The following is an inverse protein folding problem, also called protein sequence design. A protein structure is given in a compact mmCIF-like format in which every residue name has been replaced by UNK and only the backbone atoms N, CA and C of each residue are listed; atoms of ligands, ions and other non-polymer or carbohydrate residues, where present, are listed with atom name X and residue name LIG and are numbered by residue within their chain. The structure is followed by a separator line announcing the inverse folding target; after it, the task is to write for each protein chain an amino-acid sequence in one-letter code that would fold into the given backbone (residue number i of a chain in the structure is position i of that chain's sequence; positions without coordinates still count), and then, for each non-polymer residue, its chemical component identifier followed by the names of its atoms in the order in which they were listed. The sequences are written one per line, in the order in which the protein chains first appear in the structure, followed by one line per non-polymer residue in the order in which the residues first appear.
data_IF_050655520380
#
_entry.id   IF_050655520380
#
_cell.length_a   1.000
_cell.length_b   1.000
_cell.length_c   1.000
_cell.angle_alpha   90.00
_cell.angle_beta   90.00
_cell.angle_gamma   90.00
#
_symmetry.space_group_name_H-M   'P 1'
#
loop_
_entity.id
_entity.type
_entity.pdbx_description
1 polymer ?
#
# COMPACT_ATOMS: atom_id res chain seq x y z
N UNK A 1 12.98 13.62 -32.98
CA UNK A 1 11.20 13.30 -33.14
C UNK A 1 10.78 12.08 -32.87
N UNK A 2 10.66 11.66 -31.76
CA UNK A 2 10.20 10.71 -31.82
C UNK A 2 8.77 10.60 -32.71
N UNK A 3 8.81 9.60 -33.53
CA UNK A 3 7.54 9.28 -34.71
C UNK A 3 6.27 8.74 -33.84
N UNK A 4 5.22 9.30 -34.25
CA UNK A 4 3.96 9.20 -33.29
C UNK A 4 4.12 7.26 -33.87
N UNK A 5 4.10 6.39 -32.44
CA UNK A 5 3.79 4.91 -32.27
C UNK A 5 2.76 4.40 -32.85
N UNK A 6 2.07 3.70 -34.09
CA UNK A 6 1.58 3.09 -34.32
C UNK A 6 0.83 1.87 -33.63
N UNK A 7 0.12 2.04 -32.90
CA UNK A 7 -0.66 1.00 -31.68
C UNK A 7 -1.24 -0.71 -32.05
N UNK A 8 -1.78 -0.18 -33.15
CA UNK A 8 -2.16 -1.28 -34.19
C UNK A 8 -1.01 -2.58 -34.71
N UNK A 9 0.31 -1.74 -35.04
CA UNK A 9 1.45 -2.20 -35.13
C UNK A 9 1.78 -3.02 -34.12
N UNK A 10 2.29 -3.93 -34.33
CA UNK A 10 2.74 -5.51 -33.15
C UNK A 10 3.96 -5.13 -33.10
N UNK A 11 5.01 -4.74 -34.16
CA UNK A 11 6.33 -4.64 -33.97
C UNK A 11 7.06 -3.07 -33.49
N UNK A 12 5.87 -1.92 -34.15
CA UNK A 12 6.28 -0.59 -33.20
C UNK A 12 5.66 -0.58 -31.53
N UNK A 13 5.27 -1.54 -31.49
CA UNK A 13 4.32 -1.53 -29.91
C UNK A 13 5.57 -2.32 -29.36
N UNK A 14 6.05 -3.50 -29.75
CA UNK A 14 6.96 -4.11 -28.99
C UNK A 14 8.18 -3.28 -29.07
N UNK A 15 8.77 -2.80 -29.59
CA UNK A 15 9.70 -1.60 -29.73
C UNK A 15 9.57 -0.27 -29.01
N UNK A 16 8.62 -0.43 -28.44
CA UNK A 16 8.03 0.87 -27.04
C UNK A 16 8.48 0.06 -26.86
N UNK A 17 7.28 -0.63 -25.87
CA UNK A 17 7.64 -1.82 -24.94
C UNK A 17 9.03 -1.64 -24.54
N UNK A 18 9.83 -2.31 -25.36
CA UNK A 18 11.91 -2.52 -24.82
C UNK A 18 12.02 -1.33 -24.43
N UNK A 19 11.88 -0.17 -25.58
CA UNK A 19 12.62 0.96 -25.38
C UNK A 19 11.70 1.66 -23.72
N UNK A 20 10.60 1.29 -23.40
CA UNK A 20 10.25 1.92 -22.22
C UNK A 20 10.99 0.82 -21.01
N UNK A 21 11.66 -0.13 -21.29
CA UNK A 21 12.33 -0.68 -19.72
C UNK A 21 13.64 0.08 -19.88
N UNK A 22 14.43 0.35 -20.75
CA UNK A 22 15.53 1.06 -20.72
C UNK A 22 15.46 2.30 -20.43
N UNK A 23 14.61 2.95 -20.65
CA UNK A 23 14.21 4.40 -20.20
C UNK A 23 13.83 4.30 -18.10
N UNK A 24 12.82 3.44 -18.14
CA UNK A 24 12.42 2.81 -16.36
C UNK A 24 13.83 2.41 -15.75
N UNK A 25 14.56 1.51 -16.31
CA UNK A 25 16.08 1.60 -15.70
C UNK A 25 16.88 2.68 -15.62
N UNK A 26 17.52 2.86 -16.65
CA UNK A 26 18.09 4.67 -16.56
C UNK A 26 17.61 5.44 -15.12
N UNK A 27 15.89 5.98 -15.58
CA UNK A 27 15.43 6.60 -14.07
C UNK A 27 16.11 6.31 -13.19
N UNK A 28 15.18 4.60 -12.58
CA UNK A 28 15.34 4.17 -11.27
C UNK A 28 16.97 3.95 -10.53
N UNK A 29 17.83 3.48 -11.88
CA UNK A 29 19.46 3.60 -11.11
C UNK A 29 20.40 4.33 -11.95
N UNK A 30 20.44 5.20 -12.44
CA UNK A 30 21.64 6.27 -13.01
C UNK A 30 21.00 7.52 -12.67
N UNK A 31 19.27 7.91 -12.14
CA UNK A 31 19.29 9.21 -12.37
C UNK A 31 18.81 9.17 -10.69
N UNK A 32 18.70 7.73 -9.76
CA UNK A 32 18.30 7.51 -9.04
C UNK A 32 16.39 8.03 -8.55
N UNK A 33 15.78 8.09 -9.48
CA UNK A 33 14.26 8.91 -9.55
C UNK A 33 13.59 7.68 -8.51
N UNK A 34 12.85 7.88 -7.76
CA UNK A 34 12.21 6.68 -7.23
C UNK A 34 11.16 6.51 -7.63
N UNK A 35 10.37 7.55 -8.20
CA UNK A 35 9.19 7.22 -9.27
C UNK A 35 9.51 6.52 -10.62
N UNK A 36 10.51 6.90 -11.09
CA UNK A 36 11.25 5.77 -11.85
C UNK A 36 11.69 4.65 -11.68
N UNK A 37 11.97 4.23 -10.63
CA UNK A 37 11.83 2.84 -10.01
C UNK A 37 10.36 2.09 -9.96
N UNK A 38 9.44 3.18 -9.47
CA UNK A 38 8.54 2.63 -9.14
C UNK A 38 7.70 2.11 -11.05
N UNK A 39 7.57 3.10 -11.92
CA UNK A 39 7.30 2.98 -12.85
C UNK A 39 7.99 1.42 -13.50
N UNK A 40 9.41 1.03 -12.93
CA UNK A 40 9.73 -0.15 -13.82
C UNK A 40 9.50 -1.22 -13.02
N UNK A 41 8.96 -1.33 -11.60
CA UNK A 41 8.24 -2.29 -11.05
C UNK A 41 6.70 -2.69 -11.76
N UNK A 42 6.17 -1.37 -12.10
CA UNK A 42 4.61 -1.31 -13.10
C UNK A 42 5.22 -1.86 -14.58
N UNK A 43 5.88 -1.57 -15.00
CA UNK A 43 6.49 -2.17 -16.30
C UNK A 43 6.99 -3.77 -16.04
N UNK A 44 7.71 -4.40 -15.07
CA UNK A 44 7.90 -5.66 -14.77
C UNK A 44 7.15 -6.63 -14.54
N UNK A 45 5.23 -5.82 -13.56
CA UNK A 45 4.40 -6.84 -13.04
C UNK A 45 3.24 -6.42 -14.68
N UNK A 46 3.19 -5.42 -15.37
CA UNK A 46 2.22 -5.27 -16.04
C UNK A 46 2.12 -5.79 -17.78
N UNK A 47 3.59 -5.64 -17.91
CA UNK A 47 4.24 -6.55 -19.00
C UNK A 47 4.97 -7.76 -19.35
N UNK A 48 6.17 -7.65 -18.71
CA UNK A 48 7.17 -8.74 -18.79
C UNK A 48 6.67 -10.12 -17.59
N UNK A 49 5.61 -9.76 -16.61
CA UNK A 49 5.16 -10.72 -15.64
C UNK A 49 6.29 -11.16 -14.65
N UNK A 50 6.98 -10.33 -14.32
CA UNK A 50 8.63 -10.57 -13.91
C UNK A 50 8.45 -10.55 -12.61
N UNK A 51 7.84 -10.95 -11.81
CA UNK A 51 7.06 -10.64 -10.19
C UNK A 51 8.93 -10.71 -9.38
N UNK A 52 9.40 -11.15 -9.77
CA UNK A 52 10.62 -11.96 -9.19
C UNK A 52 11.81 -10.55 -8.88
N UNK A 53 12.15 -9.75 -10.19
CA UNK A 53 12.35 -8.73 -10.69
C UNK A 53 11.81 -7.47 -9.47
N UNK A 54 10.48 -7.25 -9.71
CA UNK A 54 9.75 -6.19 -9.02
C UNK A 54 9.82 -6.68 -7.87
N UNK A 55 9.99 -7.60 -7.34
CA UNK A 55 10.35 -7.69 -5.58
C UNK A 55 11.48 -7.12 -5.73
N UNK A 56 12.52 -7.47 -6.27
CA UNK A 56 13.74 -6.45 -5.96
C UNK A 56 13.90 -5.23 -6.11
N UNK A 57 13.19 -4.80 -7.25
CA UNK A 57 13.54 -3.37 -7.37
C UNK A 57 12.17 -2.35 -6.51
N UNK A 58 11.41 -3.10 -6.31
CA UNK A 58 10.99 -2.48 -4.99
C UNK A 58 11.21 -2.72 -3.65
N UNK A 59 11.73 -3.73 -2.97
CA UNK A 59 13.05 -3.92 -2.13
C UNK A 59 14.04 -2.41 -1.79
N UNK A 60 14.49 -2.45 -3.18
CA UNK A 60 15.31 -1.60 -3.12
C UNK A 60 15.06 -0.19 -3.08
N UNK A 61 13.61 0.08 -3.39
CA UNK A 61 13.41 1.42 -4.11
C UNK A 61 12.32 1.67 -2.54
N UNK A 62 12.25 0.94 -1.69
CA UNK A 62 11.75 0.70 -0.11
C UNK A 62 12.67 1.24 1.13
N UNK A 63 13.79 0.34 0.60
CA UNK A 63 14.80 0.63 1.92
C UNK A 63 15.63 1.34 1.78
N UNK A 64 15.78 1.83 0.43
CA UNK A 64 16.90 2.91 -0.19
C UNK A 64 16.04 4.85 0.09
N UNK A 65 15.33 4.44 -0.79
CA UNK A 65 14.60 5.78 -1.00
C UNK A 65 13.60 5.87 -0.25
N UNK A 66 13.01 5.10 0.75
CA UNK A 66 11.97 5.43 1.54
C UNK A 66 10.62 5.65 0.80
N UNK A 67 10.51 4.94 -0.26
CA UNK A 67 9.79 5.27 -2.04
C UNK A 67 8.15 4.63 -1.04
N UNK A 68 7.40 5.36 -0.70
CA UNK A 68 5.94 5.21 0.22
C UNK A 68 5.44 4.17 -0.69
N UNK A 69 4.96 4.32 -2.02
CA UNK A 69 3.94 3.48 -3.08
C UNK A 69 4.70 1.87 -3.11
N UNK A 70 6.32 2.19 -2.94
CA UNK A 70 7.26 0.96 -3.23
C UNK A 70 6.86 0.26 -1.79
N UNK A 71 7.29 0.65 -1.03
CA UNK A 71 7.30 0.15 0.41
C UNK A 71 5.69 -0.51 0.61
N UNK A 72 4.23 0.24 0.26
CA UNK A 72 3.00 -0.45 -0.20
C UNK A 72 2.81 -1.73 -0.82
N UNK A 73 3.56 -1.88 -1.89
CA UNK A 73 3.67 -2.64 -3.19
C UNK A 73 4.41 -4.15 -2.40
N UNK A 74 5.50 -3.64 -1.67
CA UNK A 74 6.29 -4.85 -1.09
C UNK A 74 5.48 -5.33 0.04
N UNK A 75 5.13 -4.34 0.66
CA UNK A 75 4.44 -4.96 1.74
C UNK A 75 3.24 -6.24 1.59
N UNK A 76 2.61 -5.80 0.39
CA UNK A 76 1.47 -6.66 -0.57
C UNK A 76 1.88 -7.71 -0.62
N UNK A 77 2.92 -7.89 -1.16
CA UNK A 77 3.82 -8.65 -1.86
C UNK A 77 4.16 -9.99 -0.72
N UNK A 78 4.58 -9.39 0.60
CA UNK A 78 5.01 -10.04 1.89
C UNK A 78 3.76 -10.84 2.60
N UNK A 79 2.76 -9.94 2.37
CA UNK A 79 1.14 -10.36 2.54
C UNK A 79 0.74 -11.88 1.98
N UNK A 80 1.21 -11.65 0.64
CA UNK A 80 0.65 -12.96 -0.08
C UNK A 80 2.33 -14.14 -0.63
N UNK A 81 2.96 -13.93 -0.77
CA UNK A 81 4.41 -14.49 -0.90
C UNK A 81 4.45 -14.44 -2.54
N UNK A 82 4.40 -12.95 -2.89
CA UNK A 82 4.47 -13.26 -4.24
C UNK A 82 6.15 -12.34 -4.74
N UNK A 83 6.16 -13.22 -6.00
CA UNK A 83 7.29 -12.74 -6.59
C UNK A 83 8.67 -13.22 -5.48
N UNK A 84 8.71 -14.57 -5.46
CA UNK A 84 10.07 -15.37 -5.14
C UNK A 84 9.88 -15.23 -2.94
N UNK A 85 9.27 -13.96 -2.99
CA UNK A 85 9.22 -13.91 -1.54
C UNK A 85 8.61 -15.30 -0.84
N UNK A 86 8.53 -15.47 0.63
CA UNK A 86 7.80 -16.37 1.31
C UNK A 86 6.71 -15.46 1.60
N UNK A 87 5.58 -15.59 2.62
CA UNK A 87 4.77 -15.03 3.65
C UNK A 87 5.29 -14.80 4.53
N UNK A 88 5.39 -13.25 4.57
CA UNK A 88 6.29 -12.89 6.44
C UNK A 88 4.81 -11.82 6.37
N UNK A 89 4.27 -11.94 7.68
CA UNK A 89 3.30 -10.57 8.07
C UNK A 89 3.81 -9.67 8.74
N UNK A 90 5.43 -10.09 9.36
CA UNK A 90 6.73 -8.78 10.17
C UNK A 90 7.07 -8.09 9.23
N UNK A 91 7.76 -8.83 8.15
CA UNK A 91 7.94 -8.16 6.50
C UNK A 91 6.78 -7.00 6.28
N UNK A 92 5.87 -6.99 5.99
CA UNK A 92 4.82 -6.59 5.45
C UNK A 92 3.65 -5.59 6.39
N UNK A 93 4.33 -5.93 7.80
CA UNK A 93 4.20 -5.08 8.41
C UNK A 93 5.12 -3.46 8.41
N UNK A 94 6.22 -3.95 8.48
CA UNK A 94 7.44 -3.25 8.83
C UNK A 94 7.32 -2.59 7.49
N UNK A 95 7.00 -3.33 6.15
CA UNK A 95 6.88 -2.20 4.87
C UNK A 95 5.68 -1.39 5.35
N UNK A 96 4.58 -1.70 5.53
CA UNK A 96 3.02 -0.47 5.52
C UNK A 96 2.89 1.20 6.32
N UNK A 97 4.32 0.65 7.89
CA UNK A 97 4.51 1.52 8.81
C UNK A 97 5.83 2.10 7.56
N UNK A 98 6.30 2.18 7.03
CA UNK A 98 7.56 2.96 6.08
C UNK A 98 6.42 3.51 5.04
N UNK A 99 5.38 3.14 4.51
CA UNK A 99 4.97 3.51 3.77
C UNK A 99 3.54 4.64 4.41
N UNK A 100 3.43 4.19 5.57
CA UNK A 100 2.57 5.17 5.90
C UNK A 100 2.78 6.89 6.72
N UNK A 101 4.43 6.56 7.13
CA UNK A 101 4.91 7.70 7.20
C UNK A 101 5.79 8.59 6.13
N UNK A 102 5.21 8.32 5.20
CA UNK A 102 5.74 8.81 4.08
C UNK A 102 4.50 9.43 3.12
N UNK A 103 4.05 10.38 2.93
CA UNK A 103 3.56 11.21 1.01
C UNK A 103 3.50 9.83 0.20
N UNK A 104 2.70 9.42 -0.22
CA UNK A 104 2.49 8.41 -1.49
C UNK A 104 1.33 8.48 -1.59
N UNK A 105 0.88 7.73 -2.72
CA UNK A 105 -0.75 7.90 -3.22
C UNK A 105 -1.51 6.14 -2.12
N UNK A 106 -0.60 5.71 -1.96
CA UNK A 106 -1.34 4.41 -1.00
C UNK A 106 -0.50 4.56 0.44
N UNK A 107 0.04 5.69 0.87
CA UNK A 107 -0.11 6.22 2.49
C UNK A 107 -1.05 6.09 3.62
N UNK A 108 -2.14 6.36 2.99
CA UNK A 108 -3.21 6.69 3.40
C UNK A 108 -3.87 4.93 4.09
N UNK A 109 -3.81 3.68 2.88
CA UNK A 109 -4.59 2.88 2.55
C UNK A 109 -3.18 1.73 3.45
N UNK A 110 -1.97 2.17 3.21
CA UNK A 110 -0.73 1.85 4.20
C UNK A 110 -1.16 1.85 5.68
N UNK A 111 -1.24 2.91 6.25
CA UNK A 111 -2.15 3.18 7.54
C UNK A 111 -2.82 2.09 7.84
N UNK A 112 -3.99 2.10 7.02
CA UNK A 112 -4.87 1.42 7.22
C UNK A 112 -4.40 -0.62 7.85
N UNK A 113 -3.62 -0.88 6.85
CA UNK A 113 -2.94 -2.44 7.06
C UNK A 113 -1.73 -2.22 8.02
N UNK A 114 -1.48 -1.40 8.54
CA UNK A 114 -0.71 -1.19 9.95
C UNK A 114 -1.71 -1.65 10.93
N UNK A 115 -2.98 -0.80 11.05
CA UNK A 115 -4.11 -0.64 12.16
C UNK A 115 -4.74 -2.18 11.61
N UNK A 116 -4.94 -3.11 10.54
CA UNK A 116 -5.45 -3.99 10.84
C UNK A 116 -4.25 -5.53 11.24
N UNK A 117 -2.86 -5.51 10.46
CA UNK A 117 -2.20 -6.23 11.33
C UNK A 117 -1.72 -6.41 12.74
N UNK A 118 -1.53 -5.09 13.37
CA UNK A 118 -1.76 -4.81 14.69
C UNK A 118 -3.00 -5.10 15.67
N UNK A 119 -4.30 -5.09 14.56
CA UNK A 119 -5.36 -5.55 15.46
C UNK A 119 -5.67 -6.91 15.14
N UNK A 120 -5.21 -7.46 14.65
CA UNK A 120 -4.68 -9.35 14.09
C UNK A 120 -4.26 -9.68 15.13
N UNK A 121 -2.94 -9.35 15.58
CA UNK A 121 -1.98 -9.51 16.34
C UNK A 121 -0.64 -10.36 16.03
N UNK A 122 -0.82 -10.75 14.35
CA UNK A 122 -0.01 -11.88 14.07
C UNK A 122 1.09 -11.70 13.93
N UNK A 123 1.77 -10.06 13.95
CA UNK A 123 2.57 -9.71 13.76
C UNK A 123 3.51 -9.48 15.16
N UNK A 124 2.96 -9.57 16.33
CA UNK A 124 3.77 -9.79 17.32
C UNK A 124 4.09 -10.89 18.26
N UNK A 125 5.20 -10.83 18.80
CA UNK A 125 6.00 -12.27 19.19
C UNK A 125 5.42 -12.98 19.94
N UNK A 126 4.27 -12.44 21.26
CA UNK A 126 3.21 -13.18 21.66
C UNK A 126 1.90 -13.27 20.71
N UNK A 127 2.20 -13.06 19.71
CA UNK A 127 0.65 -13.34 19.26
C UNK A 127 -0.77 -12.44 19.86
N UNK A 128 -0.42 -11.54 20.06
CA UNK A 128 -1.38 -10.92 20.76
C UNK A 128 -1.90 -9.69 19.65
N UNK A 129 -2.99 -8.76 19.66
CA UNK A 129 -3.55 -7.79 19.32
C UNK A 129 -2.59 -6.17 20.04
N UNK A 130 -2.15 -5.40 19.46
CA UNK A 130 -1.74 -3.90 19.78
C UNK A 130 -3.01 -3.74 19.34
N UNK A 131 -4.43 -3.06 20.25
CA UNK A 131 -5.18 -2.90 20.01
C UNK A 131 -5.22 -1.27 19.75
N UNK A 132 -4.11 -0.34 21.04
CA UNK A 132 -3.23 0.87 20.87
C UNK A 132 -3.06 1.33 20.06
N UNK A 133 -2.40 0.70 19.31
CA UNK A 133 -1.57 0.96 17.79
C UNK A 133 -2.37 0.81 16.87
N UNK A 134 -3.57 -0.29 16.34
CA UNK A 134 -4.42 -0.11 16.06
C UNK A 134 -5.63 1.13 15.80
N UNK A 135 -6.24 1.25 16.93
CA UNK A 135 -6.83 2.62 17.02
C UNK A 135 -5.77 3.84 16.26
N UNK A 136 -4.54 4.20 16.51
CA UNK A 136 -4.03 5.07 16.19
C UNK A 136 -3.70 4.96 14.75
N UNK A 137 -3.60 3.68 14.11
CA UNK A 137 -3.39 3.81 12.61
C UNK A 137 -4.85 3.92 11.78
N UNK A 138 -5.61 3.18 12.67
CA UNK A 138 -6.93 3.38 11.71
C UNK A 138 -7.74 5.07 11.85
N UNK A 139 -7.14 5.33 12.94
CA UNK A 139 -7.79 6.88 12.96
C UNK A 139 -7.08 7.76 12.23
N UNK A 140 -5.50 7.76 11.93
CA UNK A 140 -5.06 8.34 10.59
C UNK A 140 -5.35 7.83 8.94
N UNK A 141 -5.88 6.79 8.81
CA UNK A 141 -6.44 6.36 8.05
C UNK A 141 -7.75 7.15 7.76
N UNK A 142 -8.36 6.83 8.91
CA UNK A 142 -9.80 7.34 8.78
C UNK A 142 -9.76 8.70 8.23
N UNK A 143 -8.79 9.68 9.14
CA UNK A 143 -9.03 11.12 9.03
C UNK A 143 -8.38 11.41 7.78
N UNK A 144 -7.71 10.55 6.72
CA UNK A 144 -7.14 10.08 5.50
C UNK A 144 -8.72 10.06 4.36
N UNK A 145 -9.54 9.65 5.55
CA UNK A 145 -10.82 9.13 4.41
C UNK A 145 -10.87 8.30 3.95
N UNK A 146 -10.18 7.15 4.40
CA UNK A 146 -10.34 5.82 4.16
C UNK A 146 -11.24 5.40 5.29
N UNK A 147 -12.52 4.94 4.42
CA UNK A 147 -13.61 4.43 5.05
C UNK A 147 -13.47 3.29 5.68
N UNK A 148 -12.95 2.43 5.18
CA UNK A 148 -12.32 1.38 5.89
C UNK A 148 -12.45 1.10 7.71
N UNK A 149 -11.31 1.89 7.78
CA UNK A 149 -10.40 2.94 8.79
C UNK A 149 -11.54 3.13 9.86
N UNK A 150 -12.17 3.42 9.55
CA UNK A 150 -13.38 4.92 10.35
C UNK A 150 -14.35 3.56 10.67
N UNK A 151 -14.70 1.88 9.34
CA UNK A 151 -15.53 1.58 9.92
C UNK A 151 -14.92 0.54 11.26
N UNK A 152 -13.68 -0.09 10.77
CA UNK A 152 -13.04 -0.84 11.53
C UNK A 152 -12.27 -0.20 13.22
N UNK A 153 -12.41 1.33 13.59
CA UNK A 153 -12.15 1.96 14.59
C UNK A 153 -14.09 1.67 15.29
N UNK A 154 -15.50 1.96 14.63
CA UNK A 154 -16.45 1.82 15.24
C UNK A 154 -16.42 0.32 15.42
N UNK A 155 -16.22 -0.67 14.91
CA UNK A 155 -15.87 -1.82 15.34
C UNK A 155 -15.32 -1.99 16.67
N UNK A 156 -14.15 -1.27 16.78
CA UNK A 156 -13.80 -1.82 17.80
C UNK A 156 -14.14 -1.11 19.18
N UNK A 157 -14.99 0.10 18.79
CA UNK A 157 -15.51 0.94 20.35
C UNK A 157 -16.98 0.12 20.32
N UNK A 158 -17.33 -0.63 19.46
CA UNK A 158 -18.78 -1.17 19.59
C UNK A 158 -18.21 -2.60 20.50
N UNK A 159 -17.71 -3.27 19.95
CA UNK A 159 -16.70 -4.36 20.42
C UNK A 159 -16.30 -4.65 22.03
N UNK A 160 -15.31 -3.30 21.98
CA UNK A 160 -14.29 -3.65 23.15
C UNK A 160 -14.11 -4.63 23.24
N UNK A 161 -12.61 -4.80 24.36
CA UNK A 161 -11.62 -6.08 24.91
C UNK A 161 -11.28 -5.53 25.98
N UNK A 162 -10.60 -5.83 26.92
CA UNK A 162 -9.94 -6.12 28.06
C UNK A 162 -8.73 -5.26 27.96
N UNK A 163 -9.00 -4.15 28.48
CA UNK A 163 -7.88 -2.95 28.27
C UNK A 163 -8.48 -1.93 26.88
N UNK A 164 -9.59 -2.16 26.33
CA UNK A 164 -10.16 -1.17 25.65
C UNK A 164 -11.60 -1.15 25.91
N UNK A 165 -12.16 -0.61 26.72
CA UNK A 165 -13.60 -0.08 27.40
C UNK A 165 -14.51 0.48 25.92
N UNK A 166 -15.77 -0.78 25.71
CA UNK A 166 -16.76 -0.09 24.74
C UNK A 166 -16.79 1.89 24.95
N UNK A 167 -17.43 2.28 23.54
CA UNK A 167 -17.75 3.75 23.50
C UNK A 167 -18.64 3.95 22.86
N UNK A 168 -19.77 3.83 23.03
CA UNK A 168 -21.05 4.09 21.65
C UNK A 168 -21.23 5.47 21.27
N UNK A 169 -20.51 6.57 21.90
CA UNK A 169 -20.13 7.87 21.21
C UNK A 169 -19.49 7.65 20.66
N UNK A 170 -18.18 7.32 20.35
CA UNK A 170 -17.08 7.08 19.12
C UNK A 170 -17.00 6.45 18.41
N UNK A 171 -17.92 5.29 18.83
CA UNK A 171 -18.31 3.97 17.76
C UNK A 171 -19.75 4.81 16.68
N UNK A 172 -20.37 5.68 17.45
CA UNK A 172 -21.49 6.12 16.25
C UNK A 172 -20.78 7.54 15.29
N UNK A 173 -19.90 8.36 15.89
CA UNK A 173 -18.76 9.20 15.29
C UNK A 173 -17.97 8.69 13.72
N UNK A 174 -17.35 7.42 14.37
CA UNK A 174 -17.18 6.76 13.52
C UNK A 174 -17.58 5.89 12.17
N UNK A 175 -19.00 5.35 12.76
CA UNK A 175 -19.85 4.92 11.45
C UNK A 175 -19.93 5.67 10.68
N UNK A 176 -20.67 7.17 11.45
CA UNK A 176 -20.99 8.61 10.07
C UNK A 176 -19.75 8.93 9.53
N UNK A 177 -18.70 8.92 9.69
CA UNK A 177 -17.48 9.15 9.10
C UNK A 177 -17.33 8.26 8.18
N UNK A 178 -17.34 6.82 8.24
CA UNK A 178 -17.72 5.99 7.00
C UNK A 178 -18.44 6.01 6.32
N UNK A 179 -19.78 6.36 6.93
CA UNK A 179 -21.18 6.36 5.62
C UNK A 179 -21.05 7.68 4.73
N UNK A 180 -20.61 9.03 5.42
CA UNK A 180 -20.76 10.31 4.42
C UNK A 180 -19.26 10.14 3.48
N UNK A 181 -18.38 9.49 4.32
CA UNK A 181 -17.28 9.33 2.83
C UNK A 181 -17.65 8.22 2.23
N UNK A 182 -18.39 7.22 2.20
CA UNK A 182 -18.51 6.15 1.32
C UNK A 182 -19.91 7.37 0.36
N UNK A 183 -20.33 7.72 1.09
CA UNK A 183 -21.58 8.40 -0.33
C UNK A 183 -21.00 9.53 -0.92
N UNK A 184 -20.43 10.43 -0.63
CA UNK A 184 -19.45 11.40 -1.62
C UNK A 184 -18.89 10.83 -3.04
N UNK A 185 -18.18 9.22 -2.96
CA UNK A 185 -17.80 8.47 -3.80
C UNK A 185 -18.87 8.47 -4.99
N UNK A 186 -20.10 8.24 -4.45
CA UNK A 186 -21.40 8.30 -5.61
C UNK A 186 -22.20 9.29 -6.12
N UNK A 187 -21.92 10.31 -5.24
CA UNK A 187 -22.17 11.80 -5.46
C UNK A 187 -22.06 12.71 -6.60
N UNK A 188 -20.37 12.37 -7.07
CA UNK A 188 -19.90 12.75 -8.08
C UNK A 188 -19.93 12.47 -9.55
N UNK A 189 -21.08 12.01 -9.89
CA UNK A 189 -21.45 11.59 -11.29
C UNK A 189 -22.96 13.08 -11.66
#
# INVERSE_FOLDING_TARGET
MAGLVDFQDEEQVKSFLENMEVECNYQCYREKDPDGCYRLVDYLEGIQKNFDEAAKVLKFNCEENKHSDSCYKLGAYYVTGKGGLTQDLKAAFSCFLMACEKPGKKSVEACHNVGLLAHDGQVHDDGQPDLGKARDYYTRACDGSYAPSCFNLSAMFLQGAPGFPKDMGLAYKYTMKACIKNSRKTSSL
#
